data_IF_766043017341
#
_entry.id   IF_766043017341
#
_cell.length_a   1.000
_cell.length_b   1.000
_cell.length_c   1.000
_cell.angle_alpha   90.00
_cell.angle_beta   90.00
_cell.angle_gamma   90.00
#
_symmetry.space_group_name_H-M   'P 1'
#
loop_
_entity.id
_entity.type
_entity.pdbx_description
1 polymer ?
#
# COMPACT_ATOMS: atom_id res chain seq x y z
N UNK A 1 7.97 13.75 -9.42
CA UNK A 1 8.89 12.60 -9.94
C UNK A 1 8.33 12.18 -11.23
N UNK A 2 9.04 11.84 -12.51
CA UNK A 2 8.92 11.27 -13.40
C UNK A 2 10.04 10.42 -14.01
N UNK A 3 9.57 9.09 -14.36
CA UNK A 3 8.15 8.67 -14.50
C UNK A 3 7.86 8.12 -12.40
N UNK A 4 6.48 8.38 -12.66
CA UNK A 4 6.08 7.76 -11.39
C UNK A 4 6.40 6.24 -11.02
N UNK A 5 6.23 5.58 -11.63
CA UNK A 5 6.59 3.73 -11.46
C UNK A 5 7.54 3.52 -12.78
N UNK A 6 8.34 3.05 -12.87
CA UNK A 6 8.68 2.33 -13.93
C UNK A 6 8.58 0.65 -13.60
N UNK A 7 7.43 -0.04 -14.50
CA UNK A 7 7.33 -0.97 -14.42
C UNK A 7 8.02 -2.17 -15.92
N UNK A 8 9.05 -3.35 -14.77
CA UNK A 8 9.92 -4.08 -15.65
C UNK A 8 8.56 -5.59 -15.57
N UNK A 9 8.80 -5.98 -16.81
CA UNK A 9 8.09 -6.80 -17.21
C UNK A 9 9.50 -8.77 -17.26
N UNK A 10 8.84 -9.86 -17.11
CA UNK A 10 9.24 -10.84 -17.11
C UNK A 10 10.02 -11.14 -18.85
N UNK A 11 9.57 -10.67 -19.90
CA UNK A 11 9.86 -10.27 -20.70
C UNK A 11 10.54 -9.06 -21.43
N UNK A 12 11.34 -8.65 -20.44
CA UNK A 12 12.32 -7.45 -20.38
C UNK A 12 11.90 -6.43 -20.64
N UNK A 13 9.99 -6.25 -20.90
CA UNK A 13 9.18 -4.60 -21.41
C UNK A 13 9.90 -3.98 -20.85
N UNK A 14 9.43 -2.51 -20.94
CA UNK A 14 9.61 -1.70 -19.94
C UNK A 14 8.38 -0.57 -20.33
N UNK A 15 7.49 0.16 -18.96
CA UNK A 15 6.62 0.81 -19.18
C UNK A 15 6.67 1.54 -17.72
N UNK A 16 6.99 2.78 -18.14
CA UNK A 16 7.37 4.03 -17.43
C UNK A 16 5.87 4.95 -17.41
N UNK A 17 5.42 5.15 -16.11
CA UNK A 17 4.28 5.48 -15.70
C UNK A 17 4.59 6.57 -15.53
N UNK A 18 3.83 7.93 -16.02
CA UNK A 18 4.30 9.24 -16.23
C UNK A 18 3.01 9.87 -15.67
N UNK A 19 2.96 11.26 -15.30
CA UNK A 19 1.87 12.24 -15.04
C UNK A 19 1.70 12.86 -16.42
N UNK A 20 2.39 12.90 -17.58
CA UNK A 20 2.17 13.16 -19.15
C UNK A 20 1.19 12.29 -19.65
N UNK A 21 0.09 12.58 -20.16
CA UNK A 21 -0.53 11.52 -20.69
C UNK A 21 -0.56 11.22 -21.63
N UNK A 22 0.32 12.23 -22.66
CA UNK A 22 0.42 11.63 -24.14
C UNK A 22 1.93 10.95 -24.14
N UNK A 23 2.97 10.70 -23.14
CA UNK A 23 3.88 10.11 -23.53
C UNK A 23 3.73 8.53 -22.73
N UNK A 24 2.23 8.36 -21.74
CA UNK A 24 1.80 7.24 -21.49
C UNK A 24 1.01 6.28 -22.73
N UNK A 25 0.40 7.41 -23.47
CA UNK A 25 -0.51 7.00 -24.74
C UNK A 25 0.39 6.60 -25.68
N UNK A 26 1.78 6.99 -25.86
CA UNK A 26 2.94 6.70 -26.80
C UNK A 26 3.33 5.52 -26.31
N UNK A 27 3.16 4.93 -25.40
CA UNK A 27 4.31 3.83 -24.73
C UNK A 27 3.06 2.85 -25.08
N UNK A 28 1.53 2.33 -24.69
CA UNK A 28 0.59 2.02 -24.79
C UNK A 28 0.54 1.41 -26.16
N UNK A 29 0.75 2.31 -27.32
CA UNK A 29 0.66 2.28 -28.02
C UNK A 29 1.86 1.25 -29.03
N UNK A 30 2.83 0.98 -28.40
CA UNK A 30 4.04 -0.04 -28.69
C UNK A 30 3.42 -1.33 -27.62
N UNK A 31 2.99 -1.65 -26.95
CA UNK A 31 2.23 -3.01 -26.24
C UNK A 31 1.23 -3.42 -27.00
N UNK A 32 -0.05 -2.34 -27.34
CA UNK A 32 -1.07 -2.55 -28.36
C UNK A 32 -2.03 -1.24 -28.60
N UNK A 33 -1.88 -0.88 -29.71
CA UNK A 33 -2.45 0.45 -30.45
C UNK A 33 -3.87 0.43 -30.29
N UNK A 34 -5.10 -0.60 -30.24
CA UNK A 34 -6.09 -0.53 -29.81
C UNK A 34 -6.26 -0.01 -28.48
N UNK A 35 -5.23 0.07 -27.50
CA UNK A 35 -5.73 0.26 -25.85
C UNK A 35 -4.95 1.94 -25.67
N UNK A 36 -5.13 2.78 -26.74
CA UNK A 36 -4.80 3.84 -26.44
C UNK A 36 -5.88 4.86 -26.24
N UNK A 37 -7.15 4.10 -27.21
CA UNK A 37 -8.26 4.68 -26.86
C UNK A 37 -8.90 4.46 -25.68
N UNK A 38 -9.03 3.01 -25.09
CA UNK A 38 -8.87 2.39 -23.95
C UNK A 38 -8.48 2.95 -22.79
N UNK A 39 -7.49 3.65 -22.87
CA UNK A 39 -6.69 4.08 -21.52
C UNK A 39 -7.16 5.52 -20.93
N UNK A 40 -7.82 6.39 -22.24
CA UNK A 40 -8.19 7.59 -22.49
C UNK A 40 -9.82 7.02 -21.78
N UNK A 41 -10.72 6.23 -22.07
CA UNK A 41 -11.88 6.10 -21.25
C UNK A 41 -12.05 5.25 -19.55
N UNK A 42 -10.73 4.48 -19.59
CA UNK A 42 -10.00 4.17 -18.01
C UNK A 42 -9.92 5.13 -17.61
N UNK A 43 -8.96 6.39 -17.61
CA UNK A 43 -8.94 7.69 -16.95
C UNK A 43 -10.14 8.42 -16.41
N UNK A 44 -11.39 8.10 -17.41
CA UNK A 44 -12.46 9.12 -17.75
C UNK A 44 -13.45 7.95 -16.56
N UNK A 45 -12.92 6.55 -16.54
CA UNK A 45 -14.13 6.33 -15.73
C UNK A 45 -13.39 5.98 -14.16
N UNK A 46 -11.96 6.74 -14.29
CA UNK A 46 -11.24 7.02 -12.82
C UNK A 46 -11.76 8.10 -12.41
N UNK A 47 -11.49 9.10 -12.57
CA UNK A 47 -12.21 10.29 -12.41
C UNK A 47 -13.80 10.41 -11.31
N UNK A 48 -14.61 9.33 -12.49
CA UNK A 48 -15.37 9.42 -11.91
C UNK A 48 -15.80 8.83 -10.22
N UNK A 49 -15.01 7.85 -10.19
CA UNK A 49 -14.38 7.36 -8.94
C UNK A 49 -13.94 8.10 -7.75
N UNK A 50 -12.91 9.06 -8.41
CA UNK A 50 -12.51 9.64 -7.45
C UNK A 50 -13.26 10.96 -7.06
N UNK A 51 -14.31 11.33 -7.94
CA UNK A 51 -15.16 11.97 -7.35
C UNK A 51 -15.90 12.24 -6.25
N UNK A 52 -16.85 10.63 -6.76
CA UNK A 52 -17.49 10.05 -5.66
C UNK A 52 -16.60 9.17 -4.53
N UNK A 53 -15.77 9.14 -4.86
CA UNK A 53 -14.81 7.66 -3.42
C UNK A 53 -13.91 8.84 -2.68
N UNK A 54 -13.19 9.75 -3.32
CA UNK A 54 -12.59 10.84 -2.68
C UNK A 54 -13.03 11.86 -2.41
N UNK A 55 -13.97 12.78 -3.05
CA UNK A 55 -14.41 13.58 -3.16
C UNK A 55 -15.20 13.84 -1.85
N UNK A 56 -16.41 12.51 -1.94
CA UNK A 56 -18.02 12.23 -1.46
C UNK A 56 -17.72 11.84 -0.66
N UNK A 57 -17.03 10.80 -0.42
CA UNK A 57 -16.86 9.75 0.92
C UNK A 57 -15.74 9.85 1.94
N UNK A 58 -14.77 10.46 1.53
CA UNK A 58 -13.08 10.27 2.07
C UNK A 58 -14.09 10.58 3.67
N UNK A 59 -14.26 11.80 3.75
CA UNK A 59 -14.49 12.24 5.27
C UNK A 59 -15.93 11.27 5.65
N UNK A 60 -16.76 10.80 4.95
CA UNK A 60 -17.75 10.09 6.06
C UNK A 60 -17.25 8.58 6.51
N UNK A 61 -17.78 8.32 7.58
CA UNK A 61 -17.99 7.20 8.24
C UNK A 61 -18.93 6.32 7.88
N UNK A 62 -18.40 5.48 7.28
CA UNK A 62 -19.44 3.92 7.24
C UNK A 62 -19.79 3.27 8.57
N UNK A 63 -20.14 4.08 9.22
CA UNK A 63 -20.21 2.97 10.92
C UNK A 63 -21.41 2.27 10.74
N UNK A 64 -22.68 2.95 10.01
CA UNK A 64 -24.09 2.18 9.87
C UNK A 64 -24.26 1.42 8.72
N UNK A 65 -25.44 0.59 8.47
CA UNK A 65 -26.08 0.09 7.58
C UNK A 65 -27.23 1.19 6.75
N UNK A 66 -27.28 2.24 7.48
CA UNK A 66 -28.27 3.49 6.39
C UNK A 66 -26.92 4.49 5.85
N UNK A 67 -26.26 4.52 6.65
CA UNK A 67 -24.96 5.31 5.84
C UNK A 67 -24.80 4.68 4.55
N UNK A 68 -24.66 3.54 4.28
CA UNK A 68 -24.10 2.17 3.08
C UNK A 68 -25.45 2.53 2.00
N UNK A 69 -26.63 2.10 2.75
CA UNK A 69 -28.02 2.49 1.92
C UNK A 69 -28.10 3.89 0.94
N UNK A 70 -27.49 5.01 2.12
CA UNK A 70 -27.65 5.87 0.93
C UNK A 70 -26.45 6.24 0.14
N UNK A 71 -25.24 5.68 0.04
CA UNK A 71 -24.11 5.68 -1.20
C UNK A 71 -24.43 4.57 -1.63
N UNK A 72 -25.73 3.41 -1.97
CA UNK A 72 -25.55 2.18 -2.58
C UNK A 72 -25.94 2.58 -3.95
N UNK A 73 -27.00 3.85 -4.51
CA UNK A 73 -26.67 4.12 -5.75
C UNK A 73 -26.18 4.68 -6.74
N UNK A 74 -24.89 5.44 -6.08
CA UNK A 74 -23.26 5.85 -6.25
C UNK A 74 -22.35 4.49 -6.88
N UNK A 75 -23.06 3.41 -5.56
CA UNK A 75 -21.49 2.51 -6.07
C UNK A 75 -22.33 1.50 -7.21
N UNK A 76 -23.85 1.38 -7.04
CA UNK A 76 -24.07 0.49 -8.30
C UNK A 76 -24.14 1.06 -9.53
N UNK A 77 -24.04 2.61 -9.37
CA UNK A 77 -23.41 3.86 -11.32
C UNK A 77 -22.17 2.94 -11.14
N UNK A 78 -21.01 3.26 -10.06
CA UNK A 78 -19.33 3.17 -10.42
C UNK A 78 -18.91 1.55 -10.55
N UNK A 79 -20.27 0.77 -10.50
CA UNK A 79 -19.70 -1.01 -10.65
C UNK A 79 -18.60 -1.18 -9.48
N UNK A 80 -18.86 -0.87 -8.27
CA UNK A 80 -18.14 -1.03 -7.10
C UNK A 80 -18.12 -2.72 -6.74
N UNK A 81 -18.92 -3.53 -7.64
CA UNK A 81 -19.66 -4.93 -7.31
C UNK A 81 -18.49 -5.59 -8.02
N UNK A 82 -17.15 -4.85 -8.51
CA UNK A 82 -16.01 -5.36 -9.91
C UNK A 82 -15.32 -4.92 -9.29
N UNK A 83 -14.26 -6.22 -9.34
CA UNK A 83 -12.46 -5.74 -8.75
C UNK A 83 -11.81 -4.89 -9.58
N UNK A 84 -10.49 -4.24 -9.03
CA UNK A 84 -9.56 -2.98 -10.00
C UNK A 84 -9.16 -3.98 -11.85
N UNK A 85 -8.98 -5.40 -11.56
CA UNK A 85 -8.69 -5.96 -12.68
C UNK A 85 -9.30 -6.25 -13.08
N UNK A 86 -10.93 -6.35 -12.88
CA UNK A 86 -12.37 -6.63 -14.20
C UNK A 86 -12.77 -5.00 -14.70
N UNK A 87 -12.51 -4.22 -13.92
CA UNK A 87 -12.92 -3.15 -14.77
C UNK A 87 -11.71 -2.93 -15.61
N UNK A 88 -10.31 -2.56 -15.47
CA UNK A 88 -9.26 -2.57 -16.45
C UNK A 88 -9.29 -2.76 -17.56
N UNK A 89 -10.19 -4.64 -17.37
CA UNK A 89 -10.11 -4.72 -18.39
C UNK A 89 -10.86 -4.96 -19.19
N UNK A 90 -11.55 -4.03 -18.39
CA UNK A 90 -13.47 -3.23 -19.89
C UNK A 90 -12.52 -2.64 -20.85
N UNK A 91 -11.35 -2.12 -20.22
CA UNK A 91 -11.10 -0.73 -21.37
C UNK A 91 -9.40 -0.87 -22.07
N UNK A 92 -8.99 -2.40 -21.00
CA UNK A 92 -7.28 -2.61 -21.36
C UNK A 92 -7.38 -3.99 -21.78
N UNK A 93 -6.90 -4.59 -23.06
CA UNK A 93 -6.70 -5.82 -23.48
C UNK A 93 -5.59 -6.22 -23.59
N UNK A 94 -4.22 -5.69 -23.40
CA UNK A 94 -2.92 -6.28 -23.23
C UNK A 94 -2.57 -6.66 -22.30
N UNK A 95 -2.14 -8.05 -21.96
CA UNK A 95 -2.03 -8.44 -20.38
C UNK A 95 -1.25 -7.38 -19.53
N UNK A 96 -0.16 -7.02 -19.89
CA UNK A 96 0.93 -6.37 -18.69
C UNK A 96 0.32 -5.04 -18.70
N UNK A 97 -0.37 -4.28 -20.08
CA UNK A 97 -1.38 -3.25 -19.47
C UNK A 97 -2.07 -3.45 -18.54
N UNK A 98 -2.88 -4.44 -18.31
CA UNK A 98 -3.55 -4.66 -17.47
C UNK A 98 -3.23 -4.70 -15.99
N UNK A 99 -2.04 -5.35 -16.06
CA UNK A 99 -1.30 -5.19 -14.77
C UNK A 99 -0.91 -3.93 -14.39
N UNK A 100 -0.06 -3.44 -15.23
CA UNK A 100 0.03 -1.65 -15.23
C UNK A 100 -1.05 -1.06 -14.46
N UNK A 101 -1.93 -0.92 -14.74
CA UNK A 101 -3.55 -0.10 -14.65
C UNK A 101 -4.01 -1.37 -13.45
N UNK A 102 -3.95 -2.21 -12.59
CA UNK A 102 -4.76 -2.51 -11.59
C UNK A 102 -3.79 -3.11 -10.60
N UNK A 103 -2.06 -2.81 -10.47
CA UNK A 103 -1.48 -3.28 -9.44
C UNK A 103 -1.53 -2.51 -8.27
N UNK A 104 -2.28 -0.88 -8.62
CA UNK A 104 -1.96 -0.36 -7.01
C UNK A 104 -3.24 -0.25 -5.78
N UNK A 105 -3.96 -1.35 -5.92
CA UNK A 105 -4.19 -2.01 -4.55
C UNK A 105 -3.44 -2.64 -3.64
N UNK A 106 -2.21 -3.27 -4.12
CA UNK A 106 -1.21 -3.85 -3.63
C UNK A 106 -0.23 -2.90 -2.75
N UNK A 107 -0.49 -1.64 -3.06
CA UNK A 107 0.13 -0.35 -2.30
C UNK A 107 -0.64 -0.17 -0.86
N UNK A 108 -1.87 -0.75 -1.04
CA UNK A 108 -2.26 -0.38 0.24
C UNK A 108 -2.68 -2.06 0.96
N UNK A 109 -2.00 -3.04 0.68
CA UNK A 109 -2.05 -4.75 1.18
C UNK A 109 -3.88 -5.30 0.02
N UNK A 110 -4.10 -4.89 -0.71
CA UNK A 110 -5.57 -5.26 -1.70
C UNK A 110 -5.09 -6.12 -2.43
N UNK A 111 -5.70 -7.14 -2.88
CA UNK A 111 -5.59 -7.86 -4.07
C UNK A 111 -6.57 -7.40 -5.39
N UNK A 112 -6.20 -6.91 -6.35
CA UNK A 112 -6.42 -5.88 -7.25
C UNK A 112 -7.84 -6.86 -8.06
N UNK A 113 -7.61 -8.74 -7.66
CA UNK A 113 -8.55 -9.27 -8.34
C UNK A 113 -9.66 -9.31 -7.49
N UNK A 114 -10.06 -9.20 -5.99
CA UNK A 114 -11.01 -8.87 -5.21
C UNK A 114 -11.58 -7.60 -4.31
N UNK A 115 -10.04 -6.71 -4.92
CA UNK A 115 -10.97 -5.33 -4.25
C UNK A 115 -11.58 -4.61 -4.99
N UNK A 116 -12.41 -3.58 -4.54
CA UNK A 116 -13.98 -2.81 -5.25
C UNK A 116 -12.82 -2.04 -6.47
N UNK A 117 -13.34 -1.92 -7.61
CA UNK A 117 -13.11 -0.66 -8.72
C UNK A 117 -12.83 0.41 -7.96
N UNK A 118 -13.42 1.19 -6.96
CA UNK A 118 -13.32 2.51 -6.53
C UNK A 118 -11.60 2.60 -6.34
N UNK A 119 -10.94 1.68 -5.94
CA UNK A 119 -9.73 1.84 -5.74
C UNK A 119 -8.82 2.42 -7.21
N UNK A 120 -9.69 2.33 -8.57
CA UNK A 120 -8.97 2.84 -9.39
C UNK A 120 -8.60 4.23 -9.68
N UNK A 121 -9.58 4.83 -8.56
CA UNK A 121 -9.21 6.81 -8.57
C UNK A 121 -8.07 6.96 -8.39
N UNK A 122 -6.95 5.88 -7.91
CA UNK A 122 -5.37 6.14 -7.34
C UNK A 122 -4.91 6.37 -8.52
N UNK A 123 -5.51 6.35 -9.91
CA UNK A 123 -4.55 6.52 -11.16
C UNK A 123 -5.39 7.66 -11.86
N UNK A 124 -6.43 8.18 -11.38
CA UNK A 124 -6.75 9.63 -11.34
C UNK A 124 -6.03 10.46 -10.36
N UNK A 125 -6.02 10.43 -9.22
CA UNK A 125 -5.12 11.28 -8.31
C UNK A 125 -3.56 11.46 -9.28
N UNK A 126 -2.92 10.44 -9.34
CA UNK A 126 -1.66 10.31 -9.64
C UNK A 126 -1.56 11.64 -10.84
N UNK A 127 -2.37 11.12 -12.15
CA UNK A 127 -2.58 12.27 -13.16
C UNK A 127 -2.80 13.36 -12.86
N UNK A 128 -3.66 13.73 -11.93
CA UNK A 128 -4.02 14.72 -11.74
C UNK A 128 -3.03 15.69 -10.73
N UNK A 129 -2.85 14.72 -9.00
CA UNK A 129 -1.31 15.45 -8.91
C UNK A 129 -0.23 14.94 -8.32
N UNK A 130 0.16 14.37 -9.51
CA UNK A 130 1.56 14.10 -9.17
C UNK A 130 1.92 12.58 -8.16
N UNK A 131 2.89 12.46 -8.35
CA UNK A 131 3.28 11.45 -7.22
C UNK A 131 4.75 12.19 -6.72
N UNK A 132 4.81 12.72 -5.20
CA UNK A 132 5.66 13.66 -4.89
C UNK A 132 6.91 12.56 -3.41
N UNK A 133 7.85 13.44 -3.49
CA UNK A 133 8.83 12.73 -2.28
C UNK A 133 9.22 13.93 -1.11
N UNK A 134 8.87 13.43 -0.18
CA UNK A 134 9.23 14.46 0.95
C UNK A 134 11.03 14.80 1.05
N UNK A 135 11.43 16.07 0.52
CA UNK A 135 12.60 15.61 0.53
C UNK A 135 13.24 15.76 2.22
N UNK A 136 14.09 15.14 2.43
CA UNK A 136 14.64 14.22 4.11
C UNK A 136 14.41 13.36 4.48
N UNK A 137 12.92 12.60 3.22
CA UNK A 137 12.69 11.29 3.39
C UNK A 137 11.44 11.87 4.21
N UNK A 138 10.87 10.60 4.41
CA UNK A 138 9.12 10.43 5.29
C UNK A 138 9.32 10.87 6.55
N UNK A 139 10.53 10.69 7.20
CA UNK A 139 10.56 11.03 8.60
C UNK A 139 10.61 12.72 8.39
N UNK A 140 10.97 13.48 7.87
CA UNK A 140 10.50 14.92 7.43
C UNK A 140 9.16 15.23 7.51
N UNK A 141 8.51 14.71 7.24
CA UNK A 141 6.91 15.01 7.82
C UNK A 141 6.34 14.75 8.90
N UNK A 142 7.41 13.11 9.43
CA UNK A 142 6.68 12.90 11.36
C UNK A 142 7.12 14.11 11.77
N UNK A 143 8.67 14.27 11.42
CA UNK A 143 8.84 15.61 12.14
C UNK A 143 8.42 17.09 12.29
N UNK A 144 7.95 17.25 10.91
CA UNK A 144 6.91 18.83 10.68
C UNK A 144 5.53 18.43 11.81
N UNK A 145 5.29 17.07 11.80
CA UNK A 145 3.57 16.73 12.07
C UNK A 145 4.29 17.02 13.58
N UNK A 146 5.45 16.45 14.08
CA UNK A 146 5.72 16.18 15.67
C UNK A 146 5.74 17.76 16.18
N UNK A 147 6.89 18.92 15.30
CA UNK A 147 6.46 19.89 15.88
C UNK A 147 5.31 21.00 15.77
N UNK A 148 4.07 20.34 14.74
CA UNK A 148 2.98 21.49 14.89
C UNK A 148 2.10 20.36 16.31
N UNK A 149 2.04 19.39 16.67
CA UNK A 149 1.61 18.68 17.97
C UNK A 149 1.93 19.81 18.77
N UNK A 150 3.50 19.79 19.24
CA UNK A 150 3.88 20.58 20.26
C UNK A 150 3.99 21.96 19.89
N UNK A 151 4.06 22.88 19.27
CA UNK A 151 3.56 23.86 18.77
C UNK A 151 2.21 24.26 19.48
N UNK A 152 1.28 23.66 19.01
CA UNK A 152 -0.19 23.48 19.92
C UNK A 152 -0.02 23.25 20.81
N UNK A 153 0.84 22.75 22.34
CA UNK A 153 0.70 22.66 23.59
C UNK A 153 0.45 21.31 23.52
N UNK A 154 0.65 20.18 22.85
CA UNK A 154 1.29 18.73 23.18
C UNK A 154 1.93 18.28 23.23
N UNK A 155 1.59 16.70 23.74
CA UNK A 155 3.27 16.32 24.65
C UNK A 155 3.41 15.29 23.65
N UNK A 156 4.73 14.93 23.48
CA UNK A 156 5.35 13.53 22.75
C UNK A 156 5.88 12.94 23.78
N UNK A 157 5.88 11.67 23.86
CA UNK A 157 6.14 10.88 24.60
C UNK A 157 6.86 9.71 24.12
N UNK A 158 7.64 9.28 23.70
CA UNK A 158 8.64 8.22 23.26
C UNK A 158 8.89 7.12 24.22
N UNK A 159 9.02 5.47 24.02
CA UNK A 159 9.25 5.06 24.79
C UNK A 159 8.08 4.19 25.91
N UNK A 160 6.99 5.06 25.76
CA UNK A 160 6.25 4.87 26.47
C UNK A 160 4.74 3.97 25.93
N UNK A 161 5.04 2.77 26.30
CA UNK A 161 4.50 1.42 26.00
C UNK A 161 3.15 1.29 26.43
N UNK A 162 1.81 1.47 25.80
CA UNK A 162 0.96 1.47 26.14
C UNK A 162 0.60 -0.23 26.62
N UNK A 163 0.08 -0.49 27.55
CA UNK A 163 -0.17 -2.04 27.84
C UNK A 163 -2.06 -2.50 28.16
N UNK A 164 -2.68 -0.96 28.65
CA UNK A 164 -4.11 -1.25 28.51
C UNK A 164 -4.40 -0.13 28.63
N UNK A 165 -5.64 0.32 27.73
CA UNK A 165 -6.80 1.21 27.47
C UNK A 165 -8.17 0.87 28.57
N UNK A 166 -7.35 1.95 29.76
CA UNK A 166 -8.79 1.75 30.92
C UNK A 166 -10.28 1.79 30.51
N UNK A 167 -10.73 1.15 30.82
CA UNK A 167 -12.43 1.06 30.93
C UNK A 167 -13.10 1.10 31.87
N UNK A 168 -13.83 2.07 33.03
CA UNK A 168 -14.81 2.15 34.04
C UNK A 168 -16.12 2.16 33.28
N UNK A 169 -17.45 1.54 33.73
CA UNK A 169 -18.50 1.60 33.51
C UNK A 169 -18.88 1.68 32.12
N UNK A 170 -18.05 1.21 31.09
CA UNK A 170 -18.33 1.48 29.75
C UNK A 170 -17.22 2.81 28.94
N UNK A 171 -17.08 3.80 29.83
CA UNK A 171 -16.48 4.88 29.47
C UNK A 171 -14.97 4.55 29.57
N UNK A 172 -13.76 5.08 28.51
CA UNK A 172 -12.62 5.49 28.54
C UNK A 172 -12.09 6.63 30.14
N UNK A 173 -11.06 5.73 30.43
CA UNK A 173 -10.65 6.99 31.29
C UNK A 173 -9.17 7.07 31.43
N UNK A 174 -8.62 6.70 30.40
CA UNK A 174 -7.36 6.76 29.82
C UNK A 174 -6.31 5.56 29.74
N UNK A 175 -5.08 5.28 29.27
CA UNK A 175 -4.17 4.26 29.91
C UNK A 175 -3.36 3.93 30.63
N UNK A 176 -2.98 2.39 30.62
CA UNK A 176 -2.22 2.43 31.65
C UNK A 176 -0.57 1.70 30.75
N UNK A 177 0.56 2.50 31.15
CA UNK A 177 1.84 1.88 30.47
C UNK A 177 1.98 0.59 31.45
N UNK A 178 3.32 -0.17 30.29
CA UNK A 178 4.09 -1.23 30.82
C UNK A 178 5.05 -0.81 32.22
N UNK A 179 5.43 0.31 32.29
CA UNK A 179 6.37 0.86 33.82
C UNK A 179 5.06 1.21 34.58
N UNK A 180 3.84 1.14 34.55
CA UNK A 180 2.87 0.75 35.73
C UNK A 180 2.45 2.26 35.76
N UNK A 181 2.76 3.44 35.29
CA UNK A 181 1.71 4.88 34.86
C UNK A 181 0.51 4.60 34.41
N UNK A 182 0.33 5.68 34.83
CA UNK A 182 -1.75 5.94 34.40
C UNK A 182 -1.72 7.16 33.64
N UNK A 183 -2.07 7.26 32.80
CA UNK A 183 -2.15 8.87 31.91
C UNK A 183 -3.55 8.81 32.14
N UNK A 184 -4.38 9.75 32.85
CA UNK A 184 -5.88 9.81 32.63
C UNK A 184 -6.01 10.46 31.09
N UNK A 185 -7.32 10.41 30.67
CA UNK A 185 -7.84 10.96 29.50
C UNK A 185 -9.93 10.48 29.58
N UNK A 186 -10.20 11.49 28.57
CA UNK A 186 -11.68 10.91 29.05
C UNK A 186 -11.92 9.88 27.21
N UNK A 187 -10.72 10.39 26.25
CA UNK A 187 -10.50 10.07 25.09
C UNK A 187 -9.62 9.54 24.57
N UNK A 188 -9.26 8.56 24.23
CA UNK A 188 -8.12 7.58 23.77
C UNK A 188 -8.47 7.51 22.14
N UNK A 189 -7.30 7.56 21.27
CA UNK A 189 -7.20 7.26 19.75
C UNK A 189 -6.15 6.35 19.76
N UNK A 190 -6.37 5.21 19.06
CA UNK A 190 -5.17 4.25 18.80
C UNK A 190 -4.80 4.03 17.55
N UNK A 191 -3.81 4.13 16.93
CA UNK A 191 -3.51 4.33 16.20
C UNK A 191 -2.55 2.81 15.31
N UNK A 192 -2.46 1.82 16.22
CA UNK A 192 -2.07 0.75 16.48
C UNK A 192 -2.58 0.08 15.66
N UNK A 193 -2.26 -1.38 14.99
CA UNK A 193 -3.56 -2.26 13.96
C UNK A 193 -4.61 -2.79 15.08
N UNK A 194 -6.01 -2.90 14.20
CA UNK A 194 -7.28 -2.83 14.92
C UNK A 194 -7.40 -4.06 16.13
N UNK A 195 -6.56 -5.62 15.18
CA UNK A 195 -7.24 -6.18 15.74
C UNK A 195 -6.31 -6.68 17.09
N UNK A 196 -4.87 -5.86 17.01
CA UNK A 196 -4.07 -5.69 17.86
C UNK A 196 -4.80 -5.09 19.34
N UNK A 197 -4.92 -3.93 19.10
CA UNK A 197 -5.98 -2.66 19.99
C UNK A 197 -6.89 -3.60 20.86
N UNK A 198 -7.88 -4.38 19.90
CA UNK A 198 -8.93 -4.88 20.81
C UNK A 198 -8.32 -6.28 21.22
N UNK A 199 -7.63 -7.05 20.85
CA UNK A 199 -7.43 -8.44 21.72
C UNK A 199 -6.15 -8.10 22.63
N UNK A 200 -5.16 -6.97 22.89
CA UNK A 200 -4.08 -6.71 23.53
C UNK A 200 -4.67 -5.58 24.29
N UNK A 201 -5.13 -4.35 23.62
CA UNK A 201 -5.09 -3.40 24.79
C UNK A 201 -6.30 -3.17 25.30
N UNK A 202 -7.47 -3.52 24.75
CA UNK A 202 -9.13 -3.65 26.03
C UNK A 202 -9.15 -4.78 26.33
N UNK A 203 -9.19 -5.07 27.87
CA UNK A 203 -9.96 -6.10 28.63
C UNK A 203 -11.24 -6.86 27.63
N UNK A 204 -11.11 -8.15 27.57
CA UNK A 204 -12.60 -9.00 26.93
C UNK A 204 -13.97 -8.47 27.17
N UNK A 205 -14.34 -8.10 28.71
CA UNK A 205 -15.43 -7.89 28.75
C UNK A 205 -15.85 -6.59 28.43
N UNK A 206 -14.93 -5.81 28.14
CA UNK A 206 -15.65 -4.32 27.45
C UNK A 206 -15.79 -4.67 26.38
N UNK A 207 -15.03 -5.61 25.30
CA UNK A 207 -15.54 -5.79 23.90
C UNK A 207 -17.00 -6.61 23.65
N UNK A 208 -17.69 -5.44 23.60
CA UNK A 208 -19.27 -6.23 23.07
C UNK A 208 -18.62 -7.13 21.31
N UNK A 209 -18.53 -6.28 20.24
CA UNK A 209 -18.45 -6.37 19.07
C UNK A 209 -17.23 -7.20 18.79
N UNK A 210 -16.09 -6.58 18.81
CA UNK A 210 -15.18 -7.48 18.53
C UNK A 210 -14.40 -8.00 19.18
N UNK A 211 -15.24 -9.26 19.33
CA UNK A 211 -14.43 -10.55 20.38
C UNK A 211 -13.26 -11.36 19.44
N UNK A 212 -12.48 -12.31 20.01
CA UNK A 212 -11.33 -12.81 20.03
C UNK A 212 -11.39 -13.77 18.93
N UNK A 213 -13.48 -14.36 19.45
CA UNK A 213 -13.40 -15.46 17.50
C UNK A 213 -13.71 -14.28 16.45
N UNK A 214 -14.10 -13.32 16.57
CA UNK A 214 -14.31 -12.32 15.45
C UNK A 214 -13.15 -12.03 14.75
N UNK A 215 -12.35 -11.46 15.46
CA UNK A 215 -11.02 -11.42 15.21
C UNK A 215 -10.46 -12.26 14.72
N UNK A 216 -10.12 -13.81 14.89
CA UNK A 216 -9.48 -14.55 14.44
C UNK A 216 -10.31 -15.40 12.81
N UNK A 217 -11.75 -14.76 12.53
CA UNK A 217 -12.21 -14.92 11.49
C UNK A 217 -12.26 -14.43 10.35
N UNK A 218 -11.57 -13.02 10.91
CA UNK A 218 -11.05 -11.39 9.76
C UNK A 218 -9.86 -11.72 9.22
N UNK A 219 -10.44 -11.72 7.47
CA UNK A 219 -9.14 -11.22 6.47
C UNK A 219 -8.11 -10.48 6.79
N UNK A 220 -7.20 -10.84 7.05
CA UNK A 220 -6.09 -9.60 7.04
C UNK A 220 -5.22 -9.99 6.37
N UNK A 221 -4.79 -8.15 5.35
CA UNK A 221 -3.49 -7.95 4.43
C UNK A 221 -2.56 -8.93 4.07
N UNK A 222 -2.28 -9.09 3.09
CA UNK A 222 -0.44 -9.57 2.80
C UNK A 222 0.75 -9.23 3.93
N UNK A 223 1.73 -10.04 4.45
CA UNK A 223 2.43 -9.68 4.66
C UNK A 223 3.38 -8.71 3.51
N UNK A 224 4.46 -8.04 4.06
CA UNK A 224 5.05 -7.59 3.19
C UNK A 224 6.91 -8.18 3.91
N UNK A 225 7.91 -8.78 2.96
CA UNK A 225 9.40 -8.62 3.17
C UNK A 225 10.32 -7.65 2.75
N UNK A 226 10.80 -6.76 3.42
CA UNK A 226 11.24 -5.73 2.93
C UNK A 226 12.77 -5.90 3.55
N UNK A 227 13.41 -5.65 2.67
CA UNK A 227 15.06 -5.18 3.16
C UNK A 227 16.07 -4.16 2.63
N UNK A 228 16.57 -3.15 3.58
CA UNK A 228 16.91 -2.11 3.01
C UNK A 228 18.54 -2.59 3.06
N UNK A 229 19.09 -1.56 1.78
CA UNK A 229 20.33 -1.61 1.57
C UNK A 229 21.19 -0.36 1.17
N UNK A 230 22.29 -0.45 1.37
CA UNK A 230 23.23 0.71 0.25
C UNK A 230 23.86 -0.01 -0.69
N UNK A 231 24.29 0.66 -1.83
CA UNK A 231 25.53 0.30 -2.55
C UNK A 231 26.39 1.29 -2.44
N UNK A 232 27.96 0.60 -2.91
CA UNK A 232 29.44 1.46 -3.62
C UNK A 232 29.01 1.69 -4.64
N UNK A 233 27.96 2.64 -5.36
CA UNK A 233 28.40 3.49 -6.31
C UNK A 233 27.01 3.87 -6.59
N UNK A 234 26.54 4.67 -8.03
CA UNK A 234 25.10 5.01 -8.31
C UNK A 234 24.39 4.08 -9.57
N UNK A 235 23.15 4.00 -9.46
CA UNK A 235 22.67 3.09 -10.91
C UNK A 235 21.78 4.35 -11.46
N UNK A 236 22.10 5.24 -12.19
CA UNK A 236 21.62 6.25 -12.79
C UNK A 236 20.17 6.04 -13.41
N UNK A 237 20.36 4.11 -13.89
CA UNK A 237 19.10 3.96 -14.90
C UNK A 237 18.02 3.54 -13.59
N UNK A 238 17.82 3.30 -12.49
CA UNK A 238 17.23 2.82 -11.72
C UNK A 238 16.41 4.19 -11.21
N UNK A 239 14.87 4.21 -11.47
CA UNK A 239 14.33 5.48 -11.35
C UNK A 239 14.15 5.33 -9.67
N UNK A 240 12.96 6.48 -9.33
CA UNK A 240 12.75 6.32 -7.83
C UNK A 240 12.31 5.13 -6.97
N UNK A 241 11.45 4.81 -8.22
CA UNK A 241 10.41 3.88 -7.76
C UNK A 241 10.25 2.97 -8.99
N UNK A 242 10.55 1.40 -9.22
CA UNK A 242 10.63 0.59 -9.99
C UNK A 242 9.78 -0.60 -9.12
N UNK A 243 9.11 -1.31 -9.91
CA UNK A 243 7.94 -2.62 -10.06
C UNK A 243 8.60 -3.51 -10.91
N UNK A 244 9.11 -4.25 -10.72
CA UNK A 244 9.58 -6.22 -11.28
C UNK A 244 8.51 -7.12 -11.21
N UNK A 245 7.64 -7.20 -11.66
CA UNK A 245 6.34 -8.17 -12.25
C UNK A 245 7.36 -9.69 -12.69
N UNK A 246 7.08 -10.19 -12.03
CA UNK A 246 6.98 -11.95 -12.07
C UNK A 246 5.75 -11.96 -13.13
N UNK A 247 6.32 -13.60 -13.95
CA UNK A 247 5.41 -13.87 -15.09
C UNK A 247 3.98 -14.66 -14.89
N UNK A 248 3.70 -14.96 -13.30
CA UNK A 248 2.58 -15.09 -12.69
C UNK A 248 1.89 -14.37 -12.41
N UNK A 249 1.43 -12.98 -12.65
CA UNK A 249 0.70 -12.01 -11.73
C UNK A 249 -0.56 -12.54 -10.77
N UNK A 250 -1.43 -13.22 -11.61
CA UNK A 250 -2.65 -13.78 -10.83
C UNK A 250 -2.65 -14.58 -9.75
N UNK A 251 -1.56 -16.03 -10.38
CA UNK A 251 -1.35 -16.90 -9.63
C UNK A 251 -0.72 -16.24 -8.40
N UNK A 252 0.74 -15.76 -8.41
CA UNK A 252 1.52 -15.05 -7.17
C UNK A 252 0.44 -14.69 -6.56
N UNK A 253 -0.72 -13.60 -6.86
CA UNK A 253 -1.71 -13.32 -5.77
C UNK A 253 -2.79 -14.55 -5.26
N UNK A 254 -2.74 -15.45 -6.00
CA UNK A 254 -3.66 -16.12 -5.48
C UNK A 254 -2.90 -17.01 -4.64
N UNK A 255 -1.67 -17.39 -4.77
CA UNK A 255 -0.60 -18.07 -3.94
C UNK A 255 -0.47 -17.21 -2.40
N UNK A 256 -0.16 -15.72 -2.40
CA UNK A 256 -0.13 -14.83 -1.56
C UNK A 256 -1.37 -15.16 -0.19
N UNK A 257 -2.61 -14.48 -1.41
CA UNK A 257 -3.60 -14.34 0.07
C UNK A 257 -4.67 -15.08 -0.19
N UNK A 258 -4.86 -16.35 -0.95
CA UNK A 258 -5.85 -17.59 -0.79
C UNK A 258 -4.88 -19.00 -0.39
N UNK A 259 -3.93 -19.29 -1.19
CA UNK A 259 -2.80 -20.86 -0.66
C UNK A 259 -2.16 -20.79 0.59
N UNK A 260 -1.61 -19.18 0.86
CA UNK A 260 -1.17 -18.71 2.04
C UNK A 260 0.74 -19.66 1.82
N UNK A 261 1.04 -19.26 0.35
CA UNK A 261 2.39 -19.88 0.05
C UNK A 261 3.13 -18.90 -0.40
N UNK A 262 4.63 -19.27 0.46
CA UNK A 262 5.78 -18.34 -0.33
C UNK A 262 6.32 -18.81 -1.79
N UNK A 263 5.42 -18.05 -2.70
CA UNK A 263 6.19 -17.74 -4.13
C UNK A 263 7.76 -18.42 -4.73
N UNK A 264 7.86 -18.89 -5.57
CA UNK A 264 9.48 -18.94 -6.31
C UNK A 264 9.51 -17.58 -7.38
N UNK A 265 8.80 -17.24 -7.74
CA UNK A 265 8.39 -16.56 -9.04
C UNK A 265 7.88 -15.53 -8.45
N UNK A 266 8.70 -14.30 -7.50
CA UNK A 266 7.94 -13.33 -6.85
C UNK A 266 8.26 -11.81 -7.53
N UNK A 267 7.13 -10.98 -7.33
CA UNK A 267 6.82 -9.77 -7.88
C UNK A 267 7.88 -8.97 -6.74
N UNK A 268 8.83 -7.84 -6.80
CA UNK A 268 9.43 -6.74 -6.17
C UNK A 268 8.80 -5.20 -6.74
N UNK A 269 8.80 -4.56 -5.57
CA UNK A 269 9.30 -3.09 -5.41
C UNK A 269 10.45 -3.06 -5.15
N UNK A 270 11.36 -1.88 -5.44
CA UNK A 270 12.17 -1.28 -5.83
C UNK A 270 11.92 0.28 -5.33
N UNK A 271 12.72 0.68 -4.29
CA UNK A 271 12.78 1.97 -3.94
C UNK A 271 14.22 2.66 -3.90
N UNK A 272 14.74 3.74 -4.62
CA UNK A 272 15.77 4.36 -4.92
C UNK A 272 15.14 6.30 -4.74
N UNK A 273 15.46 6.13 -2.98
CA UNK A 273 15.17 7.03 -2.10
C UNK A 273 16.32 8.80 -2.92
N UNK A 274 17.56 8.27 -3.13
CA UNK A 274 18.83 8.93 -3.88
C UNK A 274 18.65 9.78 -5.00
N UNK A 275 17.47 8.84 -6.07
CA UNK A 275 17.20 9.89 -7.21
C UNK A 275 16.65 10.84 -7.13
N UNK A 276 15.57 10.98 -6.44
CA UNK A 276 15.07 12.42 -6.15
C UNK A 276 15.72 12.91 -4.69
N UNK A 277 16.22 12.79 -3.71
CA UNK A 277 16.95 13.54 -2.47
C UNK A 277 18.38 12.75 -2.31
N UNK A 278 19.66 13.16 -3.01
CA UNK A 278 20.80 13.04 -2.74
C UNK A 278 21.18 13.01 -1.35
N UNK A 279 20.88 13.76 -0.42
CA UNK A 279 20.96 13.60 0.91
C UNK A 279 20.57 12.83 1.85
N UNK A 280 19.82 11.55 1.34
CA UNK A 280 19.21 10.25 1.59
C UNK A 280 20.27 9.25 1.48
N UNK A 281 21.68 9.33 1.10
CA UNK A 281 22.64 8.65 1.35
C UNK A 281 24.49 9.34 1.60
N UNK A 282 25.39 8.54 1.31
CA UNK A 282 26.44 9.10 1.28
C UNK A 282 26.97 9.37 -0.27
N UNK A 283 28.05 10.38 -0.15
CA UNK A 283 28.28 10.84 -1.55
C UNK A 283 28.86 9.94 -2.35
N UNK A 284 28.53 9.42 -3.66
CA UNK A 284 28.63 8.53 -4.25
C UNK A 284 27.92 7.58 -4.42
N UNK A 285 27.04 7.40 -3.36
CA UNK A 285 26.51 5.75 -2.91
C UNK A 285 24.77 5.99 -3.27
N UNK A 286 24.39 4.88 -3.45
CA UNK A 286 22.35 5.03 -3.34
C UNK A 286 22.01 3.72 -2.48
N UNK A 287 21.17 4.70 -2.27
CA UNK A 287 20.24 3.81 -0.71
C UNK A 287 18.93 3.35 -1.58
N UNK A 288 18.58 2.37 -1.19
CA UNK A 288 17.57 1.22 -1.62
C UNK A 288 16.48 0.58 -0.14
N UNK A 289 15.30 -0.01 -0.92
CA UNK A 289 14.72 -1.08 -0.18
C UNK A 289 14.21 -1.75 -1.51
N UNK A 290 14.27 -3.04 -1.32
CA UNK A 290 13.50 -4.19 -2.12
C UNK A 290 12.39 -4.58 -1.17
N UNK A 291 11.39 -4.48 -1.65
CA UNK A 291 9.95 -5.21 -0.94
C UNK A 291 9.27 -6.48 -1.63
N UNK A 292 8.93 -7.24 -1.52
CA UNK A 292 8.38 -8.41 -1.56
C UNK A 292 7.24 -8.67 -1.04
N UNK A 293 5.65 -8.78 -1.65
CA UNK A 293 4.58 -9.15 -1.21
C UNK A 293 4.59 -11.00 -0.95
N UNK A 294 4.49 -10.94 0.66
CA UNK A 294 4.72 -12.19 1.38
C UNK A 294 3.45 -12.62 1.81
N UNK A 295 2.66 -14.21 2.09
CA UNK A 295 1.82 -13.84 2.74
C UNK A 295 1.66 -13.83 4.12
N UNK A 296 0.35 -13.62 4.76
CA UNK A 296 0.48 -13.24 6.13
C UNK A 296 0.91 -13.88 7.14
N UNK A 297 1.38 -13.44 8.34
CA UNK A 297 1.86 -14.71 9.19
C UNK A 297 1.11 -15.41 9.63
N UNK A 298 -0.07 -15.33 9.31
CA UNK A 298 -0.83 -17.04 9.56
C UNK A 298 -0.79 -18.39 8.65
N UNK A 299 0.62 -18.09 7.63
CA UNK A 299 0.93 -18.65 7.03
C UNK A 299 1.88 -19.34 7.66
N UNK A 300 2.37 -21.06 7.24
CA UNK A 300 3.50 -21.76 7.58
C UNK A 300 4.81 -21.67 7.09
N UNK A 301 5.54 -20.47 7.66
CA UNK A 301 6.67 -19.93 6.86
C UNK A 301 7.41 -19.65 8.19
N UNK A 302 9.00 -20.37 8.47
CA UNK A 302 9.41 -19.99 9.29
C UNK A 302 10.23 -19.14 8.94
N UNK A 303 10.13 -17.76 9.19
CA UNK A 303 10.99 -16.85 8.49
C UNK A 303 12.24 -16.83 10.07
N UNK A 304 12.41 -17.18 10.97
CA UNK A 304 13.81 -16.86 11.49
C UNK A 304 14.95 -17.37 10.57
N UNK A 305 14.07 -18.76 10.25
CA UNK A 305 15.47 -19.97 9.22
C UNK A 305 15.76 -19.44 7.60
N UNK A 306 14.02 -18.73 7.27
CA UNK A 306 14.27 -18.64 5.88
C UNK A 306 14.64 -17.32 5.04
N UNK A 307 14.56 -15.96 6.19
CA UNK A 307 14.66 -15.04 5.93
C UNK A 307 15.98 -14.70 5.25
N UNK A 308 17.22 -15.20 5.53
CA UNK A 308 18.44 -14.63 4.93
C UNK A 308 18.23 -15.39 3.48
N UNK A 309 17.46 -16.62 3.25
CA UNK A 309 17.60 -17.25 2.01
C UNK A 309 16.84 -16.44 1.38
N UNK A 310 15.32 -16.46 1.77
CA UNK A 310 14.74 -15.26 1.04
C UNK A 310 15.47 -13.68 0.56
N UNK A 311 16.33 -13.15 0.98
CA UNK A 311 16.81 -11.86 0.86
C UNK A 311 17.87 -12.74 -0.53
N UNK A 312 18.41 -13.83 -0.34
CA UNK A 312 19.70 -13.62 -1.43
C UNK A 312 18.56 -14.12 -2.70
N UNK A 313 17.82 -14.96 -2.64
CA UNK A 313 16.80 -14.63 -4.09
C UNK A 313 16.32 -13.62 -4.47
N UNK A 314 15.96 -12.70 -3.43
CA UNK A 314 15.51 -11.36 -4.14
C UNK A 314 16.93 -10.57 -4.70
N UNK A 315 18.47 -10.64 -4.14
CA UNK A 315 19.94 -9.61 -4.43
C UNK A 315 19.86 -10.59 -6.08
N UNK A 316 19.73 -11.96 -5.88
CA UNK A 316 20.08 -12.80 -7.47
C UNK A 316 18.90 -12.14 -8.71
N UNK A 317 17.68 -11.53 -8.38
CA UNK A 317 16.62 -10.97 -9.15
C UNK A 317 17.10 -9.97 -9.19
N UNK A 318 17.80 -9.12 -8.40
CA UNK A 318 17.60 -7.56 -8.68
C UNK A 318 19.02 -7.77 -9.66
N UNK A 319 19.84 -8.19 -9.48
CA UNK A 319 21.08 -8.77 -10.07
C UNK A 319 21.11 -8.78 -11.76
N UNK A 320 19.70 -9.57 -11.86
CA UNK A 320 19.55 -10.37 -12.99
C UNK A 320 18.62 -8.97 -13.83
N UNK A 321 17.84 -8.26 -13.13
CA UNK A 321 17.31 -7.13 -13.49
C UNK A 321 17.64 -5.73 -13.63
N UNK A 322 18.06 -5.19 -12.78
CA UNK A 322 18.11 -3.95 -12.72
C UNK A 322 19.21 -3.55 -11.97
N UNK A 323 20.08 -3.96 -11.72
CA UNK A 323 21.71 -3.71 -10.51
C UNK A 323 22.47 -4.94 -11.03
#
# INVERSE_FOLDING_TARGET
MDPFFRLRFDDGRIFDYSGDKARNIEQIKNFNEADAEGYEHYLKASEERYKVGFEGLVDKPFDSLLALFRFMPQLIRLRADRSVYQLVSRYIRDPQLRMTMSFHPLLIGGNPFSVTSVYTLISFLEQRFGVWSAMGGTGSIVKGMAGLIEGQGGKIECNAEVEEILVDKGEVRGVRLADGRTLHSDLVVSNADAAWTYRHLIKAEHRKRWTDRKIDRSHFSNGLFVWYFGTEGKYPDVPHHSVILGPRYKGLLDDIFKRKVLADDFSLYLHRPTETDPSLGPEGCDTFYALAPVPHLDADVDWPTYAETFKERICRRLEDTML
#
